data_IF_030094279340
#
_entry.id   IF_030094279340
#
_cell.length_a   1.000
_cell.length_b   1.000
_cell.length_c   1.000
_cell.angle_alpha   90.00
_cell.angle_beta   90.00
_cell.angle_gamma   90.00
#
_symmetry.space_group_name_H-M   'P 1'
#
loop_
_entity.id
_entity.type
_entity.pdbx_description
1 polymer ?
#
# COMPACT_ATOMS: atom_id res chain seq x y z
N UNK A 1 18.71 -11.78 -7.31
CA UNK A 1 19.39 -12.25 -8.63
C UNK A 1 20.50 -12.62 -7.24
N UNK A 2 21.17 -13.94 -7.30
CA UNK A 2 21.75 -14.69 -5.87
C UNK A 2 23.09 -14.56 -6.83
N UNK A 3 24.48 -13.83 -5.62
CA UNK A 3 25.48 -13.73 -6.16
C UNK A 3 26.14 -14.95 -6.34
N UNK A 4 25.93 -16.21 -5.93
CA UNK A 4 26.78 -17.23 -6.26
C UNK A 4 26.15 -18.21 -7.88
N UNK A 5 25.33 -17.98 -7.85
CA UNK A 5 25.00 -18.12 -9.72
C UNK A 5 25.95 -17.12 -10.80
N UNK A 6 26.15 -16.22 -10.57
CA UNK A 6 26.78 -15.21 -11.36
C UNK A 6 28.53 -15.49 -11.02
N UNK A 7 28.77 -16.08 -10.01
CA UNK A 7 30.06 -16.12 -9.72
C UNK A 7 30.36 -17.85 -10.38
N UNK A 8 29.20 -19.27 -10.23
CA UNK A 8 29.28 -19.97 -10.99
C UNK A 8 29.17 -19.61 -12.30
N UNK A 9 28.34 -18.94 -12.75
CA UNK A 9 28.82 -18.67 -14.50
C UNK A 9 29.86 -18.44 -14.85
N UNK A 10 30.56 -17.23 -14.40
CA UNK A 10 31.78 -16.54 -14.57
C UNK A 10 32.81 -17.79 -14.39
N UNK A 11 33.15 -18.30 -13.20
CA UNK A 11 34.10 -19.52 -13.20
C UNK A 11 33.60 -20.57 -14.29
N UNK A 12 32.84 -20.78 -14.69
CA UNK A 12 32.85 -21.88 -15.73
C UNK A 12 33.35 -21.43 -16.94
N UNK A 13 32.86 -19.88 -17.43
CA UNK A 13 33.19 -19.39 -18.81
C UNK A 13 35.08 -19.48 -18.46
N UNK A 14 35.39 -19.02 -17.71
CA UNK A 14 37.12 -18.68 -17.37
C UNK A 14 37.49 -20.42 -17.90
N UNK A 15 36.66 -21.34 -17.08
CA UNK A 15 37.53 -23.09 -16.72
C UNK A 15 37.07 -23.77 -18.47
N UNK A 16 36.22 -22.97 -19.43
CA UNK A 16 35.87 -23.56 -20.58
C UNK A 16 36.97 -22.64 -21.40
N UNK A 17 37.36 -21.68 -21.26
CA UNK A 17 38.53 -21.20 -22.30
C UNK A 17 39.92 -21.46 -21.36
N UNK A 18 40.12 -21.50 -20.43
CA UNK A 18 41.38 -22.76 -19.84
C UNK A 18 41.49 -24.12 -20.34
N UNK A 19 40.48 -24.64 -20.43
CA UNK A 19 40.11 -25.97 -20.87
C UNK A 19 40.91 -26.00 -22.29
N UNK A 20 40.21 -25.47 -22.98
CA UNK A 20 40.40 -25.05 -24.47
C UNK A 20 42.05 -24.61 -25.00
N UNK A 21 42.65 -23.62 -23.91
CA UNK A 21 43.88 -23.37 -23.88
C UNK A 21 44.65 -24.17 -23.56
N UNK A 22 44.47 -25.14 -23.06
CA UNK A 22 44.89 -26.56 -22.48
C UNK A 22 45.14 -27.83 -23.76
N UNK A 23 44.07 -27.99 -24.02
CA UNK A 23 43.82 -28.82 -25.46
C UNK A 23 44.89 -28.14 -26.56
N UNK A 24 45.11 -26.65 -27.02
CA UNK A 24 45.63 -26.38 -28.07
C UNK A 24 47.31 -26.71 -28.07
N UNK A 25 47.67 -26.57 -26.25
CA UNK A 25 48.88 -27.09 -25.61
C UNK A 25 49.02 -28.89 -25.74
N UNK A 26 48.47 -29.63 -26.18
CA UNK A 26 48.69 -31.32 -26.37
C UNK A 26 48.19 -31.66 -25.15
N UNK A 27 47.46 -30.83 -24.42
CA UNK A 27 46.75 -32.22 -23.18
C UNK A 27 45.54 -32.80 -23.55
N UNK A 28 45.91 -33.78 -23.17
CA UNK A 28 44.68 -34.82 -23.20
C UNK A 28 43.40 -34.67 -22.43
N UNK A 29 43.05 -33.83 -21.30
CA UNK A 29 42.65 -33.45 -20.33
C UNK A 29 41.99 -31.96 -20.58
N UNK A 30 42.32 -31.44 -21.39
CA UNK A 30 41.85 -29.68 -21.52
C UNK A 30 40.53 -29.82 -22.06
N UNK A 31 40.20 -31.03 -23.35
CA UNK A 31 38.63 -31.42 -24.05
C UNK A 31 37.78 -31.35 -22.90
N UNK A 32 37.81 -32.42 -22.29
CA UNK A 32 37.04 -32.90 -21.05
C UNK A 32 36.55 -31.71 -20.30
N UNK A 33 37.88 -31.21 -19.72
CA UNK A 33 36.99 -29.88 -19.14
C UNK A 33 36.59 -28.90 -19.63
N UNK A 34 36.68 -28.56 -20.53
CA UNK A 34 36.34 -27.62 -21.43
C UNK A 34 34.80 -27.95 -21.83
N UNK A 35 34.31 -28.89 -21.72
CA UNK A 35 33.23 -29.68 -22.19
C UNK A 35 31.95 -29.51 -21.17
N UNK A 36 33.09 -30.15 -19.93
CA UNK A 36 32.20 -30.43 -18.56
C UNK A 36 31.69 -28.77 -18.01
N UNK A 37 32.90 -27.35 -18.09
CA UNK A 37 32.49 -26.28 -17.60
C UNK A 37 31.86 -25.57 -18.86
N UNK A 38 31.53 -25.92 -20.08
CA UNK A 38 30.51 -25.56 -20.98
C UNK A 38 28.65 -25.71 -20.92
N UNK A 39 28.82 -27.35 -20.02
CA UNK A 39 27.58 -27.72 -19.69
C UNK A 39 27.19 -26.77 -19.06
N UNK A 40 27.96 -27.02 -17.27
CA UNK A 40 27.77 -26.41 -16.30
C UNK A 40 26.98 -24.84 -16.62
N UNK A 41 28.21 -24.17 -17.71
CA UNK A 41 27.64 -22.26 -17.99
C UNK A 41 26.01 -22.91 -18.99
N UNK A 42 26.01 -23.84 -19.65
CA UNK A 42 24.74 -24.03 -20.52
C UNK A 42 23.85 -24.76 -19.30
N UNK A 43 24.16 -25.10 -18.42
CA UNK A 43 22.79 -25.60 -17.49
C UNK A 43 22.32 -24.55 -16.44
N UNK A 44 23.32 -23.36 -15.87
CA UNK A 44 23.60 -21.98 -15.35
C UNK A 44 22.21 -21.48 -15.77
N UNK A 45 22.56 -21.35 -17.31
CA UNK A 45 22.11 -20.42 -18.10
C UNK A 45 20.59 -20.85 -18.53
N UNK A 46 20.34 -22.24 -18.07
CA UNK A 46 19.12 -23.26 -18.78
C UNK A 46 18.10 -22.94 -17.54
N UNK A 47 18.63 -22.63 -16.48
CA UNK A 47 18.21 -22.95 -15.35
C UNK A 47 17.55 -21.57 -14.69
N UNK A 48 18.18 -20.29 -15.60
CA UNK A 48 17.70 -19.11 -15.28
C UNK A 48 16.61 -18.80 -16.19
N UNK A 49 16.63 -19.32 -17.57
CA UNK A 49 15.35 -19.50 -18.43
C UNK A 49 14.42 -19.89 -18.08
N UNK A 50 14.61 -21.30 -17.05
CA UNK A 50 13.54 -21.43 -15.98
C UNK A 50 12.91 -20.28 -14.88
N UNK A 51 13.62 -19.66 -14.39
CA UNK A 51 12.92 -18.21 -13.51
C UNK A 51 11.96 -18.04 -13.84
N UNK A 52 12.09 -17.41 -15.05
CA UNK A 52 10.48 -16.52 -15.77
C UNK A 52 9.37 -17.74 -15.34
N UNK A 53 9.63 -19.07 -15.47
CA UNK A 53 8.24 -20.20 -15.07
C UNK A 53 7.85 -20.17 -14.03
N UNK A 54 8.72 -20.02 -12.35
CA UNK A 54 8.10 -19.97 -11.21
C UNK A 54 7.82 -18.66 -10.92
N UNK A 55 6.30 -19.20 -10.60
CA UNK A 55 4.97 -18.18 -10.27
C UNK A 55 5.67 -17.32 -9.74
N UNK A 56 5.37 -15.85 -9.85
CA UNK A 56 5.51 -14.66 -9.64
C UNK A 56 4.84 -15.36 -8.04
N UNK A 57 5.58 -14.74 -6.80
CA UNK A 57 5.36 -15.08 -5.58
C UNK A 57 4.17 -13.89 -4.85
N UNK A 58 2.78 -13.66 -5.69
CA UNK A 58 1.63 -13.04 -5.62
C UNK A 58 1.49 -12.71 -4.07
N UNK A 59 1.56 -13.87 -3.05
CA UNK A 59 0.38 -14.23 -2.03
C UNK A 59 1.81 -13.20 -0.87
N UNK A 60 2.90 -13.79 -0.97
CA UNK A 60 4.23 -13.39 -0.30
C UNK A 60 4.66 -11.81 -0.77
N UNK A 61 4.20 -11.06 -1.64
CA UNK A 61 4.27 -10.20 -1.86
C UNK A 61 2.82 -9.42 -1.29
N UNK A 62 1.85 -9.75 -1.51
CA UNK A 62 0.61 -8.95 -0.72
C UNK A 62 0.80 -9.12 0.52
N UNK A 63 1.27 -9.89 1.30
CA UNK A 63 1.53 -10.12 2.83
C UNK A 63 2.42 -8.64 3.28
N UNK A 64 3.39 -9.02 2.59
CA UNK A 64 4.57 -7.60 2.87
C UNK A 64 3.72 -6.53 2.67
N UNK A 65 3.42 -6.12 1.35
CA UNK A 65 2.44 -4.70 1.45
C UNK A 65 1.51 -4.56 2.53
N UNK A 66 0.63 -5.40 3.27
CA UNK A 66 -0.06 -5.84 4.34
C UNK A 66 0.56 -5.65 5.29
N UNK A 67 1.55 -5.90 5.64
CA UNK A 67 2.40 -5.46 6.92
C UNK A 67 3.00 -3.85 7.11
N UNK A 68 2.89 -3.82 5.96
CA UNK A 68 3.90 -2.56 6.01
C UNK A 68 2.02 -1.25 6.57
N UNK A 69 1.09 -1.84 5.81
CA UNK A 69 0.00 -0.85 5.74
C UNK A 69 -1.04 -0.81 7.16
N UNK A 70 -0.35 -1.91 7.93
CA UNK A 70 -1.08 -2.12 9.05
C UNK A 70 0.10 -1.02 9.98
N UNK A 71 1.27 -1.02 9.82
CA UNK A 71 2.01 -0.70 10.64
C UNK A 71 2.33 1.12 10.52
N UNK A 72 1.67 1.65 8.85
CA UNK A 72 1.58 2.49 9.15
C UNK A 72 -0.12 3.17 9.62
N UNK A 73 -1.03 2.23 9.26
CA UNK A 73 -2.35 2.72 10.37
C UNK A 73 -1.83 2.89 12.19
N UNK A 74 -1.47 1.63 12.36
CA UNK A 74 -0.62 1.53 13.95
C UNK A 74 -0.07 2.71 14.32
N UNK A 75 0.71 3.31 13.48
CA UNK A 75 1.71 4.53 13.48
C UNK A 75 1.34 5.44 13.88
N UNK A 76 0.04 6.06 12.54
CA UNK A 76 -0.96 7.14 12.83
C UNK A 76 -2.25 7.23 14.14
N UNK A 77 -2.25 6.34 14.72
CA UNK A 77 -3.68 5.63 15.94
C UNK A 77 -2.99 6.16 17.05
N UNK A 78 -1.48 5.45 17.39
CA UNK A 78 -0.85 5.60 18.31
C UNK A 78 -0.53 6.97 18.32
N UNK A 79 -0.13 8.26 17.35
CA UNK A 79 0.27 9.44 17.23
C UNK A 79 -1.40 10.11 17.67
N UNK A 80 -2.05 9.77 17.41
CA UNK A 80 -3.74 10.02 17.41
C UNK A 80 -4.39 9.93 18.92
N UNK A 81 -4.24 8.71 19.46
CA UNK A 81 -4.52 8.31 20.88
C UNK A 81 -3.25 9.45 21.86
N UNK A 82 -2.18 9.42 21.46
CA UNK A 82 -1.44 10.50 22.07
C UNK A 82 -2.18 11.78 22.36
N UNK A 83 -2.87 12.12 21.29
CA UNK A 83 -3.04 14.00 21.37
C UNK A 83 -4.54 14.12 21.41
N UNK A 84 -5.46 13.25 21.12
CA UNK A 84 -6.80 12.95 21.57
C UNK A 84 -7.30 11.94 22.35
N UNK A 85 -7.07 11.56 23.36
CA UNK A 85 -7.40 11.05 24.44
C UNK A 85 -8.98 10.73 24.68
N UNK A 86 -9.77 9.49 24.97
CA UNK A 86 -10.92 9.71 25.03
C UNK A 86 -11.74 9.63 23.96
N UNK A 87 -11.38 9.98 22.70
CA UNK A 87 -12.41 10.12 21.71
C UNK A 87 -13.40 9.32 20.62
N UNK A 88 -13.94 9.08 20.54
CA UNK A 88 -15.08 8.32 19.56
C UNK A 88 -14.32 8.49 18.31
N UNK A 89 -13.96 7.74 17.51
CA UNK A 89 -13.53 7.14 16.14
C UNK A 89 -14.60 6.89 15.32
N UNK A 90 -14.93 7.10 14.03
CA UNK A 90 -15.61 6.66 13.34
C UNK A 90 -14.02 6.05 12.03
N UNK A 91 -14.23 5.36 11.47
CA UNK A 91 -13.56 4.63 10.25
C UNK A 91 -14.24 4.87 9.23
N UNK A 92 -14.05 5.61 8.00
CA UNK A 92 -14.28 5.54 6.59
C UNK A 92 -13.68 4.30 5.83
N UNK A 93 -14.00 3.58 5.32
CA UNK A 93 -13.14 2.52 4.10
C UNK A 93 -14.36 2.62 3.22
N UNK A 94 -13.55 1.72 1.95
CA UNK A 94 -13.69 1.40 1.01
C UNK A 94 -15.39 0.66 0.97
N UNK A 95 -16.57 0.93 0.33
CA UNK A 95 -16.95 -0.06 0.10
C UNK A 95 -17.13 -1.51 -0.46
N UNK A 96 -17.31 -2.57 0.27
CA UNK A 96 -16.80 -3.77 -0.26
C UNK A 96 -17.53 -4.12 -0.94
N UNK A 97 -17.54 -4.60 -2.30
CA UNK A 97 -17.97 -5.43 -3.49
C UNK A 97 -17.66 -6.40 -3.59
N UNK A 98 -18.62 -7.34 -4.21
CA UNK A 98 -18.00 -9.16 -4.52
C UNK A 98 -19.15 -9.13 -5.63
N UNK A 99 -18.89 -9.91 -6.72
CA UNK A 99 -20.19 -10.33 -7.62
C UNK A 99 -20.90 -10.83 -7.46
N UNK A 100 -21.00 -11.67 -6.38
CA UNK A 100 -21.92 -12.15 -5.21
C UNK A 100 -23.13 -11.75 -4.37
N UNK A 101 -22.45 -10.35 -3.92
CA UNK A 101 -23.44 -9.86 -3.16
C UNK A 101 -23.19 -10.17 -1.59
N UNK A 102 -21.98 -10.71 -1.45
CA UNK A 102 -21.92 -11.44 -0.27
C UNK A 102 -20.13 -10.96 -0.43
N UNK A 103 -20.15 -9.58 0.72
CA UNK A 103 -19.45 -8.90 0.97
C UNK A 103 -18.72 -9.58 2.53
N UNK A 104 -17.54 -9.99 2.05
CA UNK A 104 -16.63 -9.49 3.57
C UNK A 104 -16.67 -8.70 4.61
N UNK A 105 -16.56 -9.04 5.84
CA UNK A 105 -17.35 -8.08 6.73
C UNK A 105 -15.59 -6.95 6.50
N UNK A 106 -15.50 -5.28 6.13
CA UNK A 106 -14.34 -5.06 6.11
C UNK A 106 -13.67 -4.98 7.35
N UNK A 107 -14.05 -5.68 8.55
CA UNK A 107 -13.06 -6.00 9.46
C UNK A 107 -12.78 -7.20 9.63
N UNK A 108 -12.91 -7.96 8.64
CA UNK A 108 -12.11 -9.49 8.45
C UNK A 108 -10.95 -9.49 8.31
N UNK A 109 -10.26 -9.65 9.03
CA UNK A 109 -8.37 -10.21 9.37
C UNK A 109 -7.85 -10.61 7.75
N UNK A 110 -7.27 -10.32 7.58
CA UNK A 110 -6.07 -10.68 5.97
C UNK A 110 -7.06 -10.17 5.05
N UNK A 111 -8.03 -9.01 5.36
CA UNK A 111 -8.27 -8.32 3.60
C UNK A 111 -7.09 -7.04 3.67
N UNK A 112 -6.66 -6.12 2.81
CA UNK A 112 -6.62 -4.94 3.14
C UNK A 112 -7.32 -3.92 4.00
N UNK A 113 -8.24 -4.13 4.30
CA UNK A 113 -9.03 -3.15 5.18
C UNK A 113 -8.94 -3.82 6.22
N UNK A 114 -8.90 -4.80 7.02
CA UNK A 114 -8.94 -5.59 7.83
C UNK A 114 -7.59 -4.99 8.30
N UNK A 115 -6.66 -5.42 7.91
CA UNK A 115 -5.01 -5.00 8.42
C UNK A 115 -4.61 -3.47 8.77
N UNK A 116 -5.48 -2.97 8.03
CA UNK A 116 -5.66 -0.83 8.11
C UNK A 116 -6.42 -1.14 9.28
N UNK A 117 -7.59 -1.91 9.80
CA UNK A 117 -8.21 -1.53 10.80
C UNK A 117 -7.62 -2.21 12.29
N UNK A 118 -7.12 -3.20 12.04
CA UNK A 118 -6.59 -4.27 13.15
C UNK A 118 -5.06 -3.27 13.71
N UNK A 119 -4.30 -2.31 12.42
CA UNK A 119 -3.28 -1.34 12.81
C UNK A 119 -4.02 -0.35 13.60
N UNK A 120 -5.14 0.50 13.15
CA UNK A 120 -5.71 1.36 13.98
C UNK A 120 -6.27 0.91 15.58
N UNK A 121 -7.08 -0.29 15.39
CA UNK A 121 -7.10 -0.68 16.67
C UNK A 121 -6.05 -0.66 17.68
N UNK A 122 -4.79 -1.16 17.71
CA UNK A 122 -3.58 -1.59 17.96
C UNK A 122 -3.07 -0.32 17.94
N UNK A 123 -3.10 0.94 17.87
CA UNK A 123 -2.22 1.90 17.85
C UNK A 123 -3.03 2.99 18.66
N UNK A 124 -4.53 2.84 18.91
CA UNK A 124 -5.42 3.44 19.33
C UNK A 124 -6.09 2.40 21.25
N UNK A 125 -4.98 1.28 21.57
CA UNK A 125 -5.46 0.86 22.61
C UNK A 125 -6.56 1.14 22.80
N UNK A 126 -6.84 1.76 24.23
CA UNK A 126 -7.78 1.95 25.44
C UNK A 126 -8.37 2.91 25.21
N UNK A 127 -7.59 4.11 24.25
CA UNK A 127 -7.45 5.81 24.33
C UNK A 127 -8.68 6.35 23.56
N UNK A 128 -8.84 5.42 22.06
CA UNK A 128 -10.02 5.81 21.23
C UNK A 128 -10.67 4.81 21.09
N UNK A 129 -11.71 4.88 21.23
CA UNK A 129 -12.88 3.81 20.77
C UNK A 129 -13.44 3.76 19.31
N UNK A 130 -12.93 2.94 18.41
CA UNK A 130 -14.04 2.67 17.30
C UNK A 130 -14.93 2.21 17.25
N UNK A 131 -15.83 3.86 17.25
CA UNK A 131 -17.65 3.29 17.33
C UNK A 131 -18.23 3.21 15.91
N UNK A 132 -17.47 3.09 14.82
CA UNK A 132 -17.80 2.60 13.91
C UNK A 132 -17.29 2.29 12.94
N UNK A 133 -17.36 1.42 11.57
CA UNK A 133 -16.69 0.78 10.29
C UNK A 133 -17.65 1.53 9.16
N UNK A 134 -17.50 2.67 8.60
CA UNK A 134 -18.60 2.69 7.39
C UNK A 134 -17.94 2.87 6.02
N UNK A 135 -18.78 2.91 5.14
CA UNK A 135 -18.35 3.25 4.00
C UNK A 135 -19.39 4.31 3.05
N UNK A 136 -18.88 5.35 2.14
CA UNK A 136 -20.04 5.86 1.23
C UNK A 136 -20.93 4.97 0.92
N UNK A 137 -22.17 5.39 0.32
CA UNK A 137 -23.18 4.99 -0.51
C UNK A 137 -22.70 4.82 -1.98
N UNK A 138 -22.76 3.23 -2.45
CA UNK A 138 -22.40 3.33 -3.53
C UNK A 138 -24.06 3.93 -5.13
N UNK A 139 -23.18 5.09 -5.74
CA UNK A 139 -24.11 5.78 -6.40
C UNK A 139 -24.83 4.65 -7.41
N UNK A 140 -25.74 4.71 -7.98
CA UNK A 140 -26.89 3.82 -8.69
C UNK A 140 -26.18 2.98 -10.09
N UNK A 141 -25.46 3.65 -10.27
CA UNK A 141 -24.78 3.62 -11.72
C UNK A 141 -23.39 2.64 -11.56
N UNK A 142 -22.88 2.81 -10.29
CA UNK A 142 -21.74 1.95 -9.95
C UNK A 142 -22.37 1.22 -9.84
N UNK A 143 -23.62 1.00 -8.42
CA UNK A 143 -24.45 -0.37 -8.37
C UNK A 143 -24.63 -1.60 -9.63
N UNK A 144 -25.71 -0.41 -10.65
CA UNK A 144 -25.29 -1.05 -11.87
C UNK A 144 -24.01 -2.16 -13.00
N UNK A 145 -23.33 -0.86 -12.77
CA UNK A 145 -22.25 -1.30 -13.28
C UNK A 145 -21.46 -2.76 -12.40
N UNK A 146 -21.93 -2.97 -11.19
CA UNK A 146 -20.86 -4.13 -10.53
C UNK A 146 -22.05 -5.60 -10.84
N UNK A 147 -23.45 -5.26 -10.96
CA UNK A 147 -24.60 -6.17 -11.56
C UNK A 147 -23.58 -6.68 -12.40
N UNK A 148 -23.67 -5.70 -13.69
CA UNK A 148 -23.44 -6.34 -14.98
C UNK A 148 -21.87 -7.02 -14.94
N UNK A 149 -21.06 -6.52 -14.09
CA UNK A 149 -19.73 -7.17 -14.01
C UNK A 149 -19.86 -8.47 -13.35
N UNK A 150 -20.44 -8.52 -12.57
CA UNK A 150 -21.05 -10.30 -12.16
C UNK A 150 -21.38 -11.19 -13.07
N UNK A 151 -22.55 -10.12 -13.77
CA UNK A 151 -22.72 -11.05 -14.71
C UNK A 151 -21.71 -11.44 -16.03
N UNK A 152 -20.56 -10.99 -16.12
CA UNK A 152 -19.67 -10.54 -17.08
C UNK A 152 -18.07 -11.36 -16.58
N UNK A 153 -18.40 -12.31 -15.08
CA UNK A 153 -16.91 -12.67 -15.22
C UNK A 153 -16.19 -13.33 -16.08
N UNK A 154 -14.58 -12.69 -16.33
CA UNK A 154 -13.96 -12.74 -17.29
C UNK A 154 -13.83 -14.27 -17.52
N UNK A 155 -13.82 -14.87 -18.43
CA UNK A 155 -14.18 -16.35 -19.45
C UNK A 155 -12.60 -17.09 -19.11
N UNK A 156 -11.91 -16.36 -19.41
CA UNK A 156 -10.23 -16.35 -18.33
C UNK A 156 -9.86 -16.31 -16.61
N UNK A 157 -11.48 -16.00 -15.81
CA UNK A 157 -11.05 -16.08 -14.53
C UNK A 157 -10.33 -14.82 -13.93
N UNK A 158 -10.48 -13.79 -14.94
CA UNK A 158 -9.49 -12.29 -13.78
C UNK A 158 -10.86 -11.72 -13.10
N UNK A 159 -10.21 -11.10 -12.21
CA UNK A 159 -11.18 -10.00 -11.15
C UNK A 159 -11.99 -9.60 -12.27
N UNK A 160 -13.35 -9.08 -11.82
CA UNK A 160 -14.14 -8.06 -12.79
C UNK A 160 -13.90 -6.18 -12.52
N UNK A 161 -13.25 -5.70 -13.47
CA UNK A 161 -13.39 -4.50 -13.63
C UNK A 161 -14.19 -3.58 -12.78
N UNK A 162 -13.31 -3.22 -12.02
CA UNK A 162 -15.01 -2.22 -11.23
C UNK A 162 -14.27 -0.97 -11.62
N UNK A 163 -15.23 0.09 -11.69
CA UNK A 163 -15.24 1.60 -11.43
C UNK A 163 -14.07 1.57 -10.33
N UNK A 164 -12.64 2.51 -10.43
CA UNK A 164 -12.19 3.10 -9.75
C UNK A 164 -12.64 4.27 -8.49
N UNK A 165 -12.34 3.99 -7.61
CA UNK A 165 -13.02 5.06 -6.65
C UNK A 165 -12.86 6.36 -6.55
N UNK A 166 -11.56 6.47 -7.42
CA UNK A 166 -11.59 8.16 -7.90
C UNK A 166 -12.61 8.92 -8.74
N UNK A 167 -13.37 7.85 -9.44
CA UNK A 167 -14.51 8.23 -10.65
C UNK A 167 -16.12 8.54 -9.71
N UNK A 168 -16.14 8.06 -8.64
CA UNK A 168 -17.27 7.87 -8.17
C UNK A 168 -17.63 8.90 -6.70
N UNK A 169 -16.50 8.60 -6.13
CA UNK A 169 -16.01 9.08 -4.45
C UNK A 169 -16.42 10.60 -4.78
N UNK A 170 -16.81 11.73 -4.24
CA UNK A 170 -17.41 12.72 -4.42
C UNK A 170 -17.28 13.59 -3.68
N UNK A 171 -17.11 14.70 -3.04
CA UNK A 171 -17.78 15.76 -2.37
C UNK A 171 -18.65 15.63 -1.20
N UNK A 172 -19.58 15.66 -1.98
CA UNK A 172 -21.34 15.41 -1.57
C UNK A 172 -21.33 13.83 -0.90
N UNK A 173 -20.52 12.83 -1.64
CA UNK A 173 -20.77 11.51 -0.52
C UNK A 173 -19.58 11.43 0.79
N UNK A 174 -18.71 12.08 0.64
CA UNK A 174 -18.08 12.47 2.04
C UNK A 174 -18.75 13.37 2.95
N UNK A 175 -19.59 14.00 2.34
CA UNK A 175 -20.32 15.18 3.34
C UNK A 175 -21.38 14.70 3.73
N UNK A 176 -22.23 13.40 3.08
CA UNK A 176 -23.06 12.91 3.29
C UNK A 176 -22.66 11.83 4.79
N UNK A 177 -21.68 11.05 4.49
CA UNK A 177 -21.15 10.07 5.45
C UNK A 177 -21.24 11.08 6.57
N UNK A 178 -19.84 12.24 6.57
CA UNK A 178 -20.21 13.21 7.80
C UNK A 178 -21.63 13.58 8.39
N UNK A 179 -22.46 13.53 7.27
CA UNK A 179 -23.86 13.95 8.14
C UNK A 179 -24.60 12.80 8.59
N UNK A 180 -24.39 11.66 8.49
CA UNK A 180 -24.75 10.59 9.18
C UNK A 180 -24.13 10.14 10.23
N UNK A 181 -22.48 10.38 10.01
CA UNK A 181 -21.74 9.55 11.16
C UNK A 181 -21.09 10.84 12.35
N UNK A 182 -21.01 11.84 11.94
CA UNK A 182 -20.13 12.82 12.17
C UNK A 182 -20.70 13.32 13.42
N UNK A 183 -21.88 12.87 14.08
CA UNK A 183 -22.63 13.89 15.21
C UNK A 183 -22.61 12.33 16.84
N UNK A 184 -21.43 11.40 15.99
CA UNK A 184 -21.26 9.90 17.11
C UNK A 184 -20.03 10.12 17.05
N UNK A 185 -19.08 10.93 16.76
CA UNK A 185 -17.89 10.76 16.85
C UNK A 185 -17.15 12.32 16.82
N UNK A 186 -16.25 12.12 17.30
CA UNK A 186 -15.37 13.45 17.50
C UNK A 186 -14.03 13.36 16.63
N UNK A 187 -13.86 11.95 15.53
CA UNK A 187 -12.88 11.80 14.90
C UNK A 187 -12.82 10.91 13.83
N UNK A 188 -13.05 11.27 12.52
CA UNK A 188 -13.05 10.35 11.25
C UNK A 188 -11.68 10.02 10.75
N UNK A 189 -11.04 8.79 10.50
CA UNK A 189 -9.95 7.87 10.15
C UNK A 189 -10.68 7.87 8.68
N UNK A 190 -10.23 8.20 7.42
CA UNK A 190 -10.32 7.77 6.43
C UNK A 190 -9.17 6.93 5.80
N UNK A 191 -9.42 5.34 5.51
CA UNK A 191 -8.51 4.58 5.00
C UNK A 191 -8.79 4.60 3.37
N UNK A 192 -9.39 5.42 3.10
CA UNK A 192 -9.51 5.88 1.18
C UNK A 192 -9.09 6.93 0.67
N UNK A 193 -8.22 8.04 1.46
CA UNK A 193 -8.02 9.48 1.16
C UNK A 193 -9.57 10.08 1.08
N UNK A 194 -9.43 11.16 0.23
CA UNK A 194 -10.32 12.54 0.12
C UNK A 194 -10.82 12.21 -0.86
N UNK A 195 -12.21 12.80 -1.63
CA UNK A 195 -12.68 13.41 -2.94
C UNK A 195 -11.71 13.94 -3.75
N UNK A 196 -11.42 13.85 -5.01
CA UNK A 196 -11.21 14.18 -6.04
C UNK A 196 -11.31 15.86 -5.33
N UNK A 197 -12.46 16.07 -6.12
CA UNK A 197 -13.09 17.77 -6.09
C UNK A 197 -12.90 17.81 -4.96
N UNK A 198 -12.41 17.24 -3.56
CA UNK A 198 -12.04 17.79 -1.67
C UNK A 198 -12.44 19.66 -1.37
N UNK A 199 -12.38 20.49 -2.34
CA UNK A 199 -12.51 21.88 -2.54
C UNK A 199 -13.95 22.30 -2.14
N UNK A 200 -15.00 21.49 -2.78
CA UNK A 200 -16.48 21.69 -2.94
C UNK A 200 -17.00 21.10 -1.32
N UNK A 201 -15.87 20.30 -0.50
CA UNK A 201 -17.06 19.64 0.60
C UNK A 201 -17.20 20.54 2.00
N UNK A 202 -18.48 20.31 2.02
CA UNK A 202 -19.14 21.26 3.01
C UNK A 202 -18.36 20.94 4.65
N UNK A 203 -17.52 19.94 4.81
CA UNK A 203 -16.70 19.67 6.04
C UNK A 203 -15.72 20.62 6.26
N UNK A 204 -15.23 21.40 5.34
CA UNK A 204 -14.26 22.34 5.17
C UNK A 204 -15.24 23.26 5.73
N UNK A 205 -16.46 23.93 5.70
CA UNK A 205 -16.91 25.30 6.20
C UNK A 205 -17.69 24.73 7.55
N UNK A 206 -18.24 23.96 7.74
CA UNK A 206 -18.41 23.43 9.86
C UNK A 206 -18.25 24.17 10.84
N UNK A 207 -18.69 24.52 11.52
CA UNK A 207 -18.05 25.31 12.68
C UNK A 207 -17.85 24.66 14.00
N UNK A 208 -18.64 23.39 14.11
CA UNK A 208 -18.72 22.08 14.77
C UNK A 208 -18.02 20.48 14.06
N UNK A 209 -16.96 20.17 13.70
CA UNK A 209 -16.70 19.20 12.85
C UNK A 209 -16.30 17.94 13.58
N UNK A 210 -16.12 16.70 13.41
CA UNK A 210 -15.04 16.03 14.00
C UNK A 210 -13.98 15.92 13.20
N UNK A 211 -12.62 15.86 13.90
CA UNK A 211 -11.28 15.81 13.43
C UNK A 211 -10.95 15.05 12.34
N UNK A 212 -10.30 14.97 11.70
CA UNK A 212 -9.87 14.26 10.30
C UNK A 212 -8.79 13.68 10.41
N UNK A 213 -8.54 12.61 10.08
CA UNK A 213 -7.03 11.94 9.80
C UNK A 213 -7.26 10.98 8.79
N UNK A 214 -6.01 10.58 7.89
CA UNK A 214 -5.70 9.74 6.61
C UNK A 214 -4.82 8.82 6.77
N UNK A 215 -5.48 7.79 6.96
CA UNK A 215 -4.37 6.74 7.16
C UNK A 215 -4.20 6.13 5.78
N UNK A 216 -4.57 6.44 4.78
CA UNK A 216 -4.47 6.39 3.11
C UNK A 216 -4.84 7.34 2.71
N UNK A 217 -4.08 7.50 1.19
CA UNK A 217 -4.54 8.62 0.17
C UNK A 217 -3.58 9.34 -0.04
N UNK A 218 -3.91 10.23 -0.91
CA UNK A 218 -2.80 10.91 -1.60
C UNK A 218 -3.36 12.53 -0.60
N UNK A 219 -1.82 13.13 -0.21
CA UNK A 219 -1.90 14.63 0.26
C UNK A 219 -1.65 15.79 -0.14
N UNK A 220 -1.42 15.08 -1.62
CA UNK A 220 -0.87 16.07 -2.46
C UNK A 220 -1.94 18.07 -2.78
N UNK A 221 -2.66 17.58 -2.50
CA UNK A 221 -3.47 19.15 -2.35
C UNK A 221 -3.91 19.88 -1.17
N UNK A 222 -3.17 18.76 0.47
CA UNK A 222 -3.88 19.00 1.44
C UNK A 222 -3.26 19.80 2.61
N UNK A 223 -1.70 20.32 1.97
CA UNK A 223 -0.20 21.11 2.66
C UNK A 223 -1.20 22.20 3.76
N UNK A 224 -2.32 22.77 3.08
CA UNK A 224 -2.82 24.07 3.82
C UNK A 224 -4.10 23.57 5.01
N UNK A 225 -4.78 22.32 4.34
CA UNK A 225 -5.47 21.96 5.33
C UNK A 225 -4.85 20.48 6.09
N UNK A 226 -3.23 20.45 5.80
CA UNK A 226 -2.87 19.56 7.58
C UNK A 226 -2.10 20.53 7.98
N UNK A 227 -1.53 21.98 7.87
CA UNK A 227 -1.01 23.41 8.28
C UNK A 227 -2.18 23.56 9.13
N UNK A 228 -3.27 23.81 8.91
CA UNK A 228 -4.05 24.47 9.58
C UNK A 228 -4.89 23.56 10.83
N UNK A 229 -4.41 22.37 11.07
CA UNK A 229 -5.14 21.15 11.43
C UNK A 229 -6.65 21.12 11.00
N UNK A 230 -7.09 21.33 9.92
CA UNK A 230 -7.88 20.80 9.34
C UNK A 230 -8.06 19.23 9.12
N UNK A 231 -6.79 19.07 8.78
CA UNK A 231 -6.70 17.50 8.75
C UNK A 231 -5.63 17.29 9.62
N UNK A 232 -5.81 16.56 10.81
CA UNK A 232 -5.14 16.72 12.17
C UNK A 232 -3.76 15.76 11.74
N UNK A 233 -3.92 14.50 10.85
CA UNK A 233 -3.28 13.89 10.96
C UNK A 233 -2.88 13.28 9.22
N UNK A 234 -2.28 13.03 9.05
CA UNK A 234 -1.95 12.07 7.36
C UNK A 234 -0.64 10.81 7.15
N UNK A 235 -0.82 9.59 7.06
CA UNK A 235 0.05 8.90 6.67
C UNK A 235 0.30 9.05 5.41
N UNK A 236 1.53 9.51 4.45
CA UNK A 236 1.65 9.58 3.46
C UNK A 236 3.08 8.69 2.76
N UNK A 237 3.52 8.21 1.52
CA UNK A 237 4.91 7.28 1.60
C UNK A 237 6.04 8.30 1.45
N UNK A 238 6.53 7.63 2.13
CA UNK A 238 7.93 9.03 2.01
C UNK A 238 8.63 8.97 0.92
N UNK A 239 8.64 10.01 0.00
CA UNK A 239 9.23 9.97 -1.25
C UNK A 239 10.96 9.66 -1.72
N UNK A 240 11.30 9.88 -0.26
CA UNK A 240 13.10 9.33 -0.51
C UNK A 240 13.02 8.15 -0.12
N UNK A 241 12.59 7.26 -0.01
CA UNK A 241 12.19 5.81 0.19
C UNK A 241 12.40 4.92 -1.34
N UNK A 242 13.21 3.84 -1.23
CA UNK A 242 13.00 3.05 -2.57
C UNK A 242 12.06 2.48 -2.12
N UNK A 243 11.16 1.31 -3.05
CA UNK A 243 10.15 0.75 -2.54
C UNK A 243 11.02 -0.44 -3.10
N UNK A 244 11.12 -1.11 -1.69
CA UNK A 244 12.32 -2.52 -2.07
C UNK A 244 10.87 -3.49 -1.71
N UNK A 245 11.15 -5.02 -2.16
CA UNK A 245 10.59 -5.61 -1.73
C UNK A 245 10.84 -6.60 -0.44
N UNK A 246 11.34 -6.33 0.27
CA UNK A 246 12.06 -6.77 1.74
C UNK A 246 10.46 -6.69 2.54
N UNK A 247 10.82 -8.04 3.66
CA UNK A 247 9.91 -8.33 4.57
C UNK A 247 9.89 -6.78 5.66
N UNK A 248 8.73 -6.63 5.84
CA UNK A 248 8.42 -6.07 7.03
C UNK A 248 9.27 -5.83 7.96
N UNK A 249 9.79 -5.11 8.76
CA UNK A 249 10.70 -5.78 10.21
C UNK A 249 8.86 -5.57 11.27
N UNK A 250 9.58 -6.65 12.24
CA UNK A 250 8.82 -7.23 13.10
C UNK A 250 7.95 -5.88 14.17
N UNK A 251 8.79 -4.89 13.96
CA UNK A 251 8.56 -3.90 14.80
C UNK A 251 7.89 -2.82 13.82
N UNK A 252 6.81 -2.76 14.51
CA UNK A 252 5.71 -1.77 13.40
C UNK A 252 6.35 -0.43 13.33
N UNK A 253 7.23 0.36 14.30
CA UNK A 253 7.82 1.69 14.52
C UNK A 253 8.65 1.65 12.95
N UNK A 254 9.70 0.34 13.14
CA UNK A 254 11.04 0.51 12.26
C UNK A 254 9.63 -0.06 10.56
N UNK A 255 9.08 -0.64 10.52
CA UNK A 255 8.18 -1.03 9.27
C UNK A 255 7.57 0.45 9.28
N UNK A 256 7.15 1.14 9.64
CA UNK A 256 6.96 2.08 9.59
C UNK A 256 7.64 3.72 8.71
N UNK A 257 8.82 3.63 9.60
CA UNK A 257 9.84 4.03 9.27
C UNK A 257 10.78 4.24 7.92
N UNK A 258 10.21 2.86 7.51
CA UNK A 258 11.17 2.45 6.38
C UNK A 258 10.60 2.85 5.05
N UNK A 259 8.99 3.36 5.20
CA UNK A 259 7.80 3.64 3.88
C UNK A 259 7.50 4.39 3.91
N UNK A 260 7.29 5.26 4.86
CA UNK A 260 5.96 6.33 5.41
C UNK A 260 6.39 7.57 6.20
N UNK A 261 6.14 8.56 5.89
CA UNK A 261 6.15 9.99 6.86
C UNK A 261 4.91 9.78 7.52
N UNK A 262 4.67 10.21 8.82
CA UNK A 262 3.62 10.39 9.80
C UNK A 262 3.52 12.07 9.37
N UNK A 263 2.64 12.87 8.94
CA UNK A 263 2.51 13.87 9.01
C UNK A 263 1.32 15.14 9.54
N UNK A 264 1.56 16.19 9.81
CA UNK A 264 1.19 16.60 11.50
C UNK A 264 0.90 17.97 11.21
N UNK A 265 0.38 19.01 11.64
CA UNK A 265 0.32 20.17 11.39
C UNK A 265 1.95 20.96 12.42
N UNK A 266 2.54 20.18 13.09
CA UNK A 266 3.66 20.97 13.49
C UNK A 266 4.92 20.24 12.41
N UNK A 267 4.78 19.37 11.42
CA UNK A 267 6.19 19.16 10.70
C UNK A 267 5.62 19.17 9.42
N UNK A 268 4.47 19.77 8.99
CA UNK A 268 3.86 20.06 7.77
C UNK A 268 5.19 20.80 7.12
N UNK A 269 5.35 22.02 7.67
CA UNK A 269 6.37 23.00 6.56
C UNK A 269 7.45 22.55 6.60
N UNK A 270 7.91 22.07 7.62
CA UNK A 270 9.38 21.17 7.52
C UNK A 270 9.41 20.00 6.17
N UNK A 271 8.33 19.45 6.12
CA UNK A 271 8.57 18.39 5.28
C UNK A 271 8.01 18.66 3.88
N UNK A 272 7.47 20.04 3.50
CA UNK A 272 7.17 20.23 2.67
C UNK A 272 8.68 20.88 1.80
N UNK A 273 9.14 21.89 2.90
CA UNK A 273 10.64 21.82 2.24
C UNK A 273 11.58 20.47 1.89
N UNK A 274 11.49 19.91 2.55
CA UNK A 274 12.29 18.36 2.30
C UNK A 274 11.91 17.90 1.08
N UNK A 275 10.86 17.91 0.77
CA UNK A 275 10.15 16.82 0.00
C UNK A 275 9.32 17.84 -1.09
N UNK A 276 9.87 18.46 -2.08
CA UNK A 276 8.92 19.12 -3.15
C UNK A 276 7.76 18.26 -3.43
N UNK A 277 7.88 17.25 -3.87
CA UNK A 277 6.50 16.49 -4.70
C UNK A 277 5.55 16.21 -3.75
N UNK A 278 6.25 16.06 -2.43
CA UNK A 278 4.64 15.90 -1.54
C UNK A 278 3.35 16.24 -1.62
N UNK A 279 3.71 17.85 -1.90
CA UNK A 279 2.61 18.89 -1.82
C UNK A 279 2.56 19.34 -3.51
N UNK A 280 1.43 20.04 -3.65
CA UNK A 280 1.26 20.86 -5.18
C UNK A 280 1.90 21.81 -4.66
N UNK A 281 2.98 22.49 -5.69
CA UNK A 281 2.98 24.41 -5.42
C UNK A 281 2.19 25.16 -5.63
N UNK A 282 1.86 25.68 -4.48
CA UNK A 282 0.92 27.06 -4.19
C UNK A 282 -0.42 26.68 -3.63
N UNK A 283 -0.44 25.44 -2.62
CA UNK A 283 -1.95 24.99 -2.21
C UNK A 283 -1.70 25.58 -0.71
#
# INVERSE_FOLDING_TARGET
MNAISLIAMIISGIGSVWGISRQKAGYAWGRPVALLCAVCAVGCAGWRMLEPLRKPDHVGVMRRELAYQQAAAWKLADHLAATYPGTKAVVLVEPQVTPSGASPDARDTGTPQGNVIEGLKAGFGDKIEIVGVVSPELPAHVKQSLEMAGDMAPPDGGEPMFMPLEEWFTAQAFDELVRKHGRTCDLIVSTIGLPQDLGRMAFWKMKKRPKLALASGSVYNLRRALATGAVTAAVSHDPSRIYDEEEAPKDPAAAFARRYLLITPDNTKALAEKHSSLFATGG
#
